data_IF_169504065603
#
_entry.id   IF_169504065603
#
_cell.length_a   1.000
_cell.length_b   1.000
_cell.length_c   1.000
_cell.angle_alpha   90.00
_cell.angle_beta   90.00
_cell.angle_gamma   90.00
#
_symmetry.space_group_name_H-M   'P 1'
#
loop_
_entity.id
_entity.type
_entity.pdbx_description
1 polymer ?
#
# COMPACT_ATOMS: atom_id res chain seq x y z
N UNK A 1 1.73 39.55 7.76
CA UNK A 1 1.10 38.77 7.39
C UNK A 1 1.08 38.41 5.65
N UNK A 2 1.84 37.97 5.27
CA UNK A 2 1.71 38.10 4.01
C UNK A 2 1.28 36.55 3.44
N UNK A 3 -0.03 36.68 2.29
CA UNK A 3 -0.72 35.48 2.07
C UNK A 3 0.17 34.93 1.02
N UNK A 4 1.14 33.61 0.81
CA UNK A 4 1.78 32.73 0.22
C UNK A 4 0.96 32.64 -0.52
N UNK A 5 1.12 33.54 -2.26
CA UNK A 5 0.24 33.18 -3.49
C UNK A 5 0.81 32.14 -4.11
N UNK A 6 2.09 31.68 -3.81
CA UNK A 6 3.18 31.47 -4.61
C UNK A 6 3.43 29.94 -4.90
N UNK A 7 2.62 28.91 -4.79
CA UNK A 7 2.56 27.53 -5.06
C UNK A 7 1.74 27.23 -6.41
N UNK A 8 0.85 28.11 -7.16
CA UNK A 8 0.37 27.18 -8.18
C UNK A 8 0.43 27.91 -9.66
N UNK A 9 1.49 28.94 -9.29
CA UNK A 9 2.35 29.36 -11.11
C UNK A 9 3.18 28.34 -11.46
N UNK A 10 3.12 27.72 -12.75
CA UNK A 10 3.95 26.51 -13.16
C UNK A 10 3.09 25.14 -13.18
N UNK A 11 1.95 24.78 -12.27
CA UNK A 11 1.37 23.62 -12.43
C UNK A 11 0.81 23.72 -13.94
N UNK A 12 1.19 22.28 -14.38
CA UNK A 12 0.50 21.77 -15.67
C UNK A 12 -0.48 21.37 -15.32
N UNK A 13 -0.81 20.12 -14.18
CA UNK A 13 -1.97 19.38 -14.19
C UNK A 13 -3.28 20.34 -13.34
N UNK A 14 -4.59 20.55 -14.13
CA UNK A 14 -5.67 21.49 -13.24
C UNK A 14 -5.93 20.79 -12.37
N UNK A 15 -6.63 21.15 -11.54
CA UNK A 15 -7.39 20.88 -10.21
C UNK A 15 -8.43 19.52 -10.45
N UNK A 16 -8.85 19.54 -11.85
CA UNK A 16 -9.80 18.48 -12.04
C UNK A 16 -8.88 17.36 -12.19
N UNK A 17 -7.63 16.87 -13.03
CA UNK A 17 -6.90 15.94 -13.05
C UNK A 17 -6.74 15.13 -12.03
N UNK A 18 -5.57 16.60 -11.57
CA UNK A 18 -5.64 16.00 -9.66
C UNK A 18 -6.54 15.53 -8.54
N UNK A 19 -7.65 16.03 -8.94
CA UNK A 19 -8.87 15.05 -8.16
C UNK A 19 -8.83 13.72 -8.84
N UNK A 20 -9.24 13.54 -9.74
CA UNK A 20 -9.64 12.50 -11.00
C UNK A 20 -8.69 11.26 -10.41
N UNK A 21 -7.21 11.69 -10.47
CA UNK A 21 -5.74 10.80 -9.89
C UNK A 21 -6.31 10.34 -8.54
N UNK A 22 -6.33 11.44 -7.49
CA UNK A 22 -6.81 11.00 -6.08
C UNK A 22 -7.75 9.95 -5.97
N UNK A 23 -8.49 10.03 -6.93
CA UNK A 23 -9.87 9.46 -6.55
C UNK A 23 -9.84 8.04 -7.01
N UNK A 24 -9.46 7.94 -7.89
CA UNK A 24 -8.96 6.94 -8.62
C UNK A 24 -7.70 5.88 -7.91
N UNK A 25 -6.81 6.43 -7.46
CA UNK A 25 -5.78 5.84 -6.22
C UNK A 25 -6.84 5.28 -5.27
N UNK A 26 -7.64 6.05 -4.51
CA UNK A 26 -8.47 6.14 -3.51
C UNK A 26 -9.66 4.76 -4.13
N UNK A 27 -9.93 4.66 -4.83
CA UNK A 27 -10.72 3.30 -5.10
C UNK A 27 -9.69 1.86 -5.12
N UNK A 28 -9.01 2.41 -6.33
CA UNK A 28 -7.60 1.17 -5.84
C UNK A 28 -7.08 0.98 -4.73
N UNK A 29 -7.01 1.72 -3.79
CA UNK A 29 -6.30 1.45 -2.29
C UNK A 29 -7.44 0.84 -1.49
N UNK A 30 -8.98 1.50 -1.38
CA UNK A 30 -10.02 0.59 -0.98
C UNK A 30 -10.12 -0.87 -1.54
N UNK A 31 -10.00 -0.99 -2.40
CA UNK A 31 -10.39 -2.16 -3.41
C UNK A 31 -9.39 -3.32 -2.51
N UNK A 32 -8.39 -2.84 -2.62
CA UNK A 32 -6.81 -3.94 -1.97
C UNK A 32 -7.13 -3.51 -0.75
N UNK A 33 -7.53 -2.59 -0.04
CA UNK A 33 -7.50 -3.30 1.78
C UNK A 33 -8.66 -4.06 1.64
N UNK A 34 -9.72 -4.23 1.51
CA UNK A 34 -10.65 -5.25 1.73
C UNK A 34 -11.07 -6.44 1.30
N UNK A 35 -9.86 -7.18 0.93
CA UNK A 35 -9.03 -7.90 0.76
C UNK A 35 -8.43 -8.45 2.15
N UNK A 36 -7.54 -7.33 2.11
CA UNK A 36 -6.34 -7.11 3.79
C UNK A 36 -6.85 -7.82 5.02
N UNK A 37 -8.14 -6.57 4.86
CA UNK A 37 -9.36 -6.42 5.99
C UNK A 37 -9.99 -7.60 6.56
N UNK A 38 -10.63 -8.23 5.48
CA UNK A 38 -11.83 -9.01 6.06
C UNK A 38 -11.42 -11.02 4.91
N UNK A 39 -10.10 -11.15 4.19
CA UNK A 39 -10.08 -12.26 3.75
C UNK A 39 -9.86 -13.17 4.95
N UNK A 40 -8.77 -13.09 6.07
CA UNK A 40 -8.74 -14.12 7.37
C UNK A 40 -10.00 -14.63 8.04
N UNK A 41 -10.92 -13.20 8.01
CA UNK A 41 -12.29 -13.68 8.69
C UNK A 41 -12.83 -14.80 7.82
N UNK A 42 -13.20 -13.80 6.47
CA UNK A 42 -14.23 -14.58 5.09
C UNK A 42 -13.62 -16.19 5.47
N UNK A 43 -12.25 -16.28 5.42
CA UNK A 43 -11.74 -18.12 5.00
C UNK A 43 -12.31 -18.59 6.21
N UNK A 44 -12.22 -18.12 7.73
CA UNK A 44 -12.42 -18.89 9.53
C UNK A 44 -14.07 -18.75 8.96
N UNK A 45 -14.61 -18.35 8.47
CA UNK A 45 -16.39 -18.35 8.16
C UNK A 45 -16.54 -19.26 6.85
N UNK A 46 -15.62 -19.93 6.22
CA UNK A 46 -15.74 -20.96 5.59
C UNK A 46 -15.58 -22.39 5.78
N UNK A 47 -14.80 -22.41 6.90
CA UNK A 47 -14.40 -23.37 7.65
C UNK A 47 -12.96 -23.91 7.19
N UNK A 48 -12.13 -23.10 6.36
CA UNK A 48 -10.79 -23.39 6.31
C UNK A 48 -9.94 -23.66 6.91
N UNK A 49 -9.23 -25.11 6.71
CA UNK A 49 -8.06 -24.81 7.70
C UNK A 49 -6.91 -23.44 8.00
N UNK A 50 -6.77 -22.73 8.40
CA UNK A 50 -6.02 -21.34 8.36
C UNK A 50 -4.40 -21.57 8.13
N UNK A 51 -4.09 -23.39 8.47
CA UNK A 51 -2.63 -23.22 8.41
C UNK A 51 -2.63 -23.63 6.85
N UNK A 52 -3.28 -24.02 5.79
CA UNK A 52 -3.22 -24.17 4.20
C UNK A 52 -3.76 -22.93 4.06
N UNK A 53 -4.71 -22.19 4.12
CA UNK A 53 -4.37 -20.72 3.73
C UNK A 53 -3.29 -20.18 3.70
N UNK A 54 -2.63 -20.21 5.06
CA UNK A 54 -1.28 -19.30 4.99
C UNK A 54 -0.16 -20.05 4.03
N UNK A 55 -0.29 -21.33 4.10
CA UNK A 55 0.72 -21.99 3.23
C UNK A 55 0.41 -21.51 1.84
N UNK A 56 -0.64 -21.29 1.21
CA UNK A 56 -1.34 -20.65 -0.19
C UNK A 56 -0.93 -19.61 0.04
N UNK A 57 -1.28 -18.75 0.96
CA UNK A 57 -0.76 -16.93 0.43
C UNK A 57 0.31 -16.60 0.52
N UNK A 58 1.53 -17.51 1.12
CA UNK A 58 3.50 -18.04 1.00
C UNK A 58 3.41 -18.09 -0.56
N UNK A 59 3.05 -18.85 -1.29
CA UNK A 59 3.38 -19.62 -2.66
C UNK A 59 2.67 -18.15 -3.60
N UNK A 60 1.42 -17.52 -3.06
CA UNK A 60 1.04 -16.58 -3.78
C UNK A 60 1.90 -15.27 -3.71
N UNK A 61 2.46 -15.24 -2.18
CA UNK A 61 3.13 -14.16 -2.07
C UNK A 61 4.59 -14.12 -3.01
N UNK A 62 5.10 -15.51 -2.67
CA UNK A 62 6.35 -15.33 -3.50
C UNK A 62 6.09 -15.25 -5.06
N UNK A 63 5.22 -15.51 -5.91
CA UNK A 63 4.98 -15.11 -6.83
C UNK A 63 4.60 -13.68 -7.21
N UNK A 64 3.86 -12.93 -6.37
CA UNK A 64 3.69 -11.75 -6.24
C UNK A 64 4.93 -10.64 -6.15
N UNK A 65 5.84 -11.21 -5.30
CA UNK A 65 7.35 -10.70 -5.67
C UNK A 65 8.40 -10.74 -6.76
N UNK A 66 8.05 -11.73 -7.96
CA UNK A 66 8.48 -12.00 -9.31
C UNK A 66 7.61 -10.89 -9.95
N UNK A 67 6.44 -11.38 -9.76
CA UNK A 67 5.88 -10.37 -11.03
C UNK A 67 5.51 -9.14 -11.14
N UNK A 68 5.67 -8.75 -10.16
CA UNK A 68 6.28 -7.27 -9.75
C UNK A 68 7.30 -6.43 -10.15
N UNK A 69 8.07 -7.50 -10.54
CA UNK A 69 9.83 -6.74 -11.42
C UNK A 69 9.27 -7.57 -13.08
N UNK A 70 8.58 -8.16 -13.54
CA UNK A 70 8.07 -9.07 -14.59
C UNK A 70 6.85 -7.42 -15.54
N UNK A 71 6.38 -7.69 -14.60
CA UNK A 71 5.05 -6.36 -15.26
C UNK A 71 5.62 -4.93 -14.91
N UNK A 72 6.63 -4.28 -14.05
CA UNK A 72 7.43 -3.27 -14.32
C UNK A 72 7.83 -3.02 -15.55
N UNK A 73 8.63 -4.42 -15.73
CA UNK A 73 9.84 -4.52 -17.04
C UNK A 73 8.75 -4.37 -18.39
N UNK A 74 7.58 -4.88 -18.40
CA UNK A 74 6.57 -4.94 -19.43
C UNK A 74 6.03 -4.03 -19.46
N UNK A 75 5.47 -2.90 -18.99
CA UNK A 75 4.70 -1.66 -18.90
C UNK A 75 5.76 -0.96 -19.16
N UNK A 76 7.14 -0.98 -18.66
CA UNK A 76 8.27 0.06 -19.11
C UNK A 76 8.05 -0.11 -20.69
N UNK A 77 8.90 -1.66 -21.45
CA UNK A 77 9.19 -1.68 -22.68
C UNK A 77 7.68 -2.07 -23.71
N UNK A 78 6.67 -2.16 -23.21
CA UNK A 78 6.25 -2.23 -24.19
C UNK A 78 4.91 -1.14 -24.02
N UNK A 79 4.69 -0.45 -25.65
CA UNK A 79 3.95 0.85 -25.73
C UNK A 79 2.52 0.48 -26.55
N UNK A 80 1.20 0.03 -25.56
CA UNK A 80 0.29 -0.39 -25.96
C UNK A 80 -0.27 0.70 -27.01
N UNK A 81 0.47 1.86 -27.07
CA UNK A 81 -0.38 2.98 -28.35
C UNK A 81 0.18 2.75 -29.31
N UNK A 82 1.29 1.76 -29.49
CA UNK A 82 2.00 1.16 -31.26
C UNK A 82 0.73 0.14 -31.45
N UNK A 83 0.13 -0.33 -31.07
CA UNK A 83 -1.27 -0.82 -31.51
C UNK A 83 -2.29 -0.48 -32.17
N UNK A 84 -2.77 0.05 -32.96
CA UNK A 84 -3.55 0.70 -33.74
C UNK A 84 -4.78 0.54 -32.96
N UNK A 85 -5.30 -1.24 -32.74
CA UNK A 85 -6.58 -1.29 -31.93
C UNK A 85 -6.76 -1.14 -30.63
N UNK A 86 -5.95 -0.66 -29.56
CA UNK A 86 -5.59 -0.86 -28.45
C UNK A 86 -5.54 0.93 -28.79
N UNK A 87 -4.98 1.14 -29.32
CA UNK A 87 -4.83 3.06 -29.61
C UNK A 87 -6.11 3.25 -29.22
N UNK A 88 -7.10 2.90 -29.89
CA UNK A 88 -8.62 3.57 -30.31
C UNK A 88 -9.61 3.52 -28.56
N UNK A 89 -8.91 2.28 -28.03
CA UNK A 89 -9.63 2.10 -27.12
C UNK A 89 -9.12 2.74 -25.67
N UNK A 90 -7.15 2.66 -26.01
CA UNK A 90 -6.72 3.34 -24.31
C UNK A 90 -6.67 4.73 -24.52
N UNK A 91 -6.67 5.48 -25.73
CA UNK A 91 -6.14 6.26 -25.89
C UNK A 91 -4.40 6.81 -25.71
N UNK A 92 -3.73 7.84 -25.79
CA UNK A 92 -2.57 8.45 -25.59
C UNK A 92 -1.97 8.43 -24.50
N UNK A 93 -0.99 8.14 -23.98
CA UNK A 93 0.46 8.43 -23.04
C UNK A 93 0.83 7.09 -22.89
N UNK A 94 1.98 6.90 -21.76
CA UNK A 94 2.90 5.36 -21.77
C UNK A 94 1.87 4.68 -20.20
N UNK A 95 1.61 5.51 -19.19
CA UNK A 95 1.05 4.35 -18.15
C UNK A 95 -0.43 4.58 -18.17
N UNK A 96 -1.29 5.19 -18.93
CA UNK A 96 -2.71 6.03 -18.47
C UNK A 96 -3.45 4.51 -19.78
N UNK A 97 -2.50 4.43 -20.81
CA UNK A 97 -3.10 3.10 -21.64
C UNK A 97 -3.20 1.63 -20.97
N UNK A 98 -1.97 1.07 -20.39
CA UNK A 98 -2.28 0.38 -19.21
C UNK A 98 -3.25 0.59 -18.23
N UNK A 99 -3.17 1.21 -17.08
CA UNK A 99 -4.33 1.27 -16.43
C UNK A 99 -6.10 0.93 -17.34
N UNK A 100 -5.91 1.95 -18.26
CA UNK A 100 -7.73 1.91 -18.96
C UNK A 100 -8.17 -0.01 -19.50
N UNK A 101 -6.91 -0.48 -19.75
CA UNK A 101 -6.96 -1.87 -20.49
C UNK A 101 -7.09 -2.22 -19.09
N UNK A 102 -6.60 -2.34 -17.57
CA UNK A 102 -6.58 -3.43 -16.33
C UNK A 102 -7.65 -3.03 -15.45
N UNK A 103 -8.02 -1.55 -15.44
CA UNK A 103 -8.67 -1.13 -14.12
C UNK A 103 -9.51 -2.14 -13.39
N UNK A 104 -10.59 -2.64 -14.88
CA UNK A 104 -12.01 -3.01 -14.48
C UNK A 104 -12.20 -4.53 -13.99
N UNK A 105 -10.57 -5.36 -14.26
CA UNK A 105 -9.88 -6.95 -13.63
C UNK A 105 -10.21 -6.76 -12.30
N UNK A 106 -9.63 -5.40 -11.77
CA UNK A 106 -9.33 -5.90 -10.33
C UNK A 106 -10.56 -6.09 -10.01
N UNK A 107 -11.42 -5.13 -9.64
CA UNK A 107 -13.20 -5.74 -8.83
C UNK A 107 -13.09 -6.72 -9.33
N UNK A 108 -13.69 -7.05 -10.49
CA UNK A 108 -14.08 -8.39 -11.27
C UNK A 108 -13.58 -9.53 -10.30
N UNK A 109 -12.10 -9.29 -10.09
CA UNK A 109 -11.27 -11.01 -9.52
C UNK A 109 -11.51 -10.81 -7.97
N UNK A 110 -11.64 -9.28 -7.54
CA UNK A 110 -11.45 -9.14 -5.93
C UNK A 110 -13.03 -9.96 -5.88
N UNK A 111 -14.39 -9.33 -6.68
CA UNK A 111 -15.80 -9.89 -5.97
C UNK A 111 -15.52 -11.74 -6.11
N UNK A 112 -15.31 -12.18 -7.04
CA UNK A 112 -15.19 -13.08 -7.62
C UNK A 112 -14.49 -14.24 -6.14
N UNK A 113 -13.34 -13.42 -5.75
CA UNK A 113 -12.82 -13.95 -4.64
C UNK A 113 -13.75 -14.67 -3.31
N UNK A 114 -14.35 -13.50 -3.05
CA UNK A 114 -15.63 -13.70 -2.16
C UNK A 114 -16.54 -14.33 -2.40
N UNK A 115 -16.81 -14.69 -3.80
CA UNK A 115 -18.52 -15.38 -4.15
C UNK A 115 -17.92 -16.90 -3.90
N UNK A 116 -16.84 -17.15 -3.06
CA UNK A 116 -16.17 -19.23 -2.09
C UNK A 116 -17.75 -19.46 -2.29
N UNK A 117 -17.76 -20.75 -2.76
CA UNK A 117 -19.63 -21.43 -2.96
C UNK A 117 -19.07 -21.92 -1.55
N UNK A 118 -20.28 -22.04 -0.24
CA UNK A 118 -20.33 -22.70 0.72
C UNK A 118 -19.98 -24.76 0.58
N UNK A 119 -21.10 -24.67 -0.22
CA UNK A 119 -21.09 -26.27 -0.29
C UNK A 119 -20.14 -27.50 -0.99
N UNK A 120 -18.90 -26.58 -0.99
CA UNK A 120 -17.81 -27.55 -1.72
C UNK A 120 -17.02 -27.72 -0.48
N UNK A 121 -15.90 -29.02 -0.66
CA UNK A 121 -15.16 -29.59 0.05
C UNK A 121 -14.01 -28.24 0.37
N UNK A 122 -13.70 -29.09 1.75
CA UNK A 122 -12.20 -28.46 1.94
C UNK A 122 -10.89 -28.15 0.97
N UNK A 123 -10.86 -28.85 -0.02
CA UNK A 123 -9.97 -29.01 -1.11
C UNK A 123 -10.27 -28.47 -2.04
N UNK A 124 -11.42 -28.12 -2.71
CA UNK A 124 -12.01 -27.38 -3.28
C UNK A 124 -11.63 -25.63 -3.49
N UNK A 125 -12.34 -25.09 -1.94
CA UNK A 125 -12.07 -23.92 -1.43
C UNK A 125 -10.79 -23.79 -1.31
N UNK A 126 -9.79 -24.69 -1.36
CA UNK A 126 -8.28 -24.24 -1.12
C UNK A 126 -7.86 -23.92 -2.92
N UNK A 127 -8.48 -24.86 -3.59
CA UNK A 127 -8.06 -24.63 -5.43
C UNK A 127 -8.52 -22.81 -5.35
N UNK A 128 -10.14 -22.89 -4.68
CA UNK A 128 -10.36 -21.54 -5.34
C UNK A 128 -9.89 -20.05 -4.60
N UNK A 129 -9.29 -20.29 -3.67
CA UNK A 129 -8.64 -19.40 -2.87
C UNK A 129 -7.68 -19.40 -3.78
N UNK A 130 -6.46 -19.93 -3.99
CA UNK A 130 -5.41 -20.36 -4.85
C UNK A 130 -5.74 -19.43 -5.68
N UNK A 131 -6.00 -19.81 -6.83
CA UNK A 131 -6.52 -19.25 -8.34
C UNK A 131 -7.41 -17.95 -8.01
N UNK A 132 -8.56 -17.44 -7.65
CA UNK A 132 -8.41 -16.37 -7.36
C UNK A 132 -8.01 -15.42 -6.78
N UNK A 133 -7.14 -15.76 -5.82
CA UNK A 133 -6.54 -14.62 -4.80
C UNK A 133 -5.02 -14.27 -5.64
N UNK A 134 -4.00 -15.34 -6.05
CA UNK A 134 -3.65 -15.10 -7.49
C UNK A 134 -3.96 -13.74 -8.69
N UNK A 135 -5.31 -14.22 -9.06
CA UNK A 135 -5.79 -13.27 -10.56
C UNK A 135 -5.60 -12.08 -9.34
N UNK A 136 -6.83 -11.55 -7.91
CA UNK A 136 -6.55 -10.69 -7.69
C UNK A 136 -5.29 -10.28 -7.54
N UNK A 137 -3.91 -10.99 -7.09
CA UNK A 137 -3.43 -10.26 -6.69
C UNK A 137 -2.28 -9.73 -8.31
N UNK A 138 -2.25 -10.28 -9.30
CA UNK A 138 -1.84 -10.00 -10.36
C UNK A 138 -2.58 -8.90 -11.07
N UNK A 139 -3.75 -8.64 -11.22
CA UNK A 139 -4.51 -7.84 -11.60
C UNK A 139 -4.58 -6.26 -10.84
N UNK A 140 -4.51 -6.61 -9.15
CA UNK A 140 -3.43 -5.49 -8.40
C UNK A 140 -2.14 -4.61 -8.96
N UNK A 141 -1.59 -5.73 -9.56
CA UNK A 141 0.26 -4.81 -9.91
C UNK A 141 -0.04 -4.69 -11.50
N UNK A 142 -1.15 -5.12 -11.82
CA UNK A 142 -1.21 -4.76 -13.40
C UNK A 142 -1.97 -3.17 -13.18
N UNK A 143 -2.40 -2.70 -12.40
CA UNK A 143 -3.37 -1.33 -11.71
C UNK A 143 -2.41 -0.57 -11.13
N UNK A 144 -1.70 -0.97 -10.39
CA UNK A 144 -0.62 -0.52 -9.30
C UNK A 144 0.01 -0.07 -9.95
N UNK A 145 1.17 -0.70 -10.34
CA UNK A 145 2.41 -0.37 -11.39
C UNK A 145 2.05 1.16 -12.38
N UNK A 146 1.24 1.03 -13.09
CA UNK A 146 1.33 1.88 -14.44
C UNK A 146 0.67 3.49 -13.74
N UNK A 147 0.13 2.76 -12.68
CA UNK A 147 -0.73 4.40 -11.84
C UNK A 147 0.06 4.87 -10.74
N UNK A 148 1.15 4.41 -10.16
CA UNK A 148 2.60 4.65 -9.68
C UNK A 148 3.21 5.61 -10.33
N UNK A 149 3.42 4.93 -11.60
CA UNK A 149 4.67 5.35 -12.53
C UNK A 149 3.67 6.69 -13.02
N UNK A 150 2.68 6.62 -13.29
CA UNK A 150 2.26 7.64 -14.24
C UNK A 150 2.13 9.21 -12.99
N UNK A 151 2.52 9.31 -11.88
CA UNK A 151 2.66 10.63 -10.99
C UNK A 151 4.00 11.39 -11.98
N UNK A 152 5.22 10.70 -12.62
CA UNK A 152 6.06 10.92 -13.43
C UNK A 152 5.92 11.99 -14.45
N UNK A 153 4.54 10.85 -15.38
CA UNK A 153 4.16 11.74 -16.75
C UNK A 153 3.24 12.79 -16.22
N UNK A 154 2.96 12.76 -15.42
CA UNK A 154 1.85 13.79 -14.94
C UNK A 154 2.23 15.13 -14.94
N UNK A 155 3.18 15.39 -14.48
CA UNK A 155 3.93 16.88 -14.56
C UNK A 155 5.52 16.43 -13.85
N UNK A 156 6.08 17.36 -14.64
CA UNK A 156 7.63 17.71 -14.45
C UNK A 156 7.94 18.55 -12.92
N UNK A 157 6.79 19.15 -12.62
CA UNK A 157 7.23 20.07 -11.46
C UNK A 157 7.32 18.74 -9.78
N UNK A 158 8.21 19.37 -9.31
CA UNK A 158 8.56 18.54 -8.46
C UNK A 158 7.24 18.67 -7.52
N UNK A 159 7.47 19.89 -6.83
CA UNK A 159 6.07 20.33 -5.82
C UNK A 159 5.30 20.26 -5.52
N UNK A 160 4.35 20.06 -7.17
CA UNK A 160 3.15 20.01 -7.45
C UNK A 160 3.21 18.19 -7.64
N UNK A 161 4.03 17.56 -7.58
CA UNK A 161 4.16 15.79 -7.82
C UNK A 161 4.53 15.69 -6.22
N UNK A 162 5.08 16.30 -5.35
CA UNK A 162 4.70 16.12 -4.00
C UNK A 162 3.75 16.31 -3.11
N UNK A 163 2.70 17.76 -3.88
CA UNK A 163 1.82 17.98 -2.92
C UNK A 163 0.28 16.88 -3.77
N UNK A 164 0.48 16.35 -4.36
CA UNK A 164 -0.28 15.05 -5.48
C UNK A 164 -0.09 13.91 -4.20
N UNK A 165 0.99 13.51 -3.90
CA UNK A 165 1.10 12.67 -3.20
C UNK A 165 1.03 12.45 -1.74
N UNK A 166 1.65 14.11 -1.32
CA UNK A 166 0.60 13.96 -0.14
C UNK A 166 -0.62 13.98 0.21
N UNK A 167 -1.41 15.10 -0.39
CA UNK A 167 -2.53 14.55 -0.54
C UNK A 167 -3.48 13.40 -0.23
N UNK A 168 -2.98 13.01 -1.08
CA UNK A 168 -3.18 10.99 -1.77
C UNK A 168 -3.02 10.42 -0.68
N UNK A 169 -2.08 10.56 -0.13
CA UNK A 169 -1.51 9.50 1.01
C UNK A 169 -2.43 9.44 2.42
N UNK A 170 -2.58 11.46 2.62
CA UNK A 170 -3.54 11.33 3.50
C UNK A 170 -5.82 11.18 3.65
N UNK A 171 -5.24 11.02 2.25
CA UNK A 171 -6.82 10.70 1.89
C UNK A 171 -7.03 9.15 1.88
N UNK A 172 -5.67 8.18 1.57
CA UNK A 172 -6.08 6.87 1.60
C UNK A 172 -5.93 6.23 2.85
N UNK A 173 -5.01 7.03 3.87
CA UNK A 173 -5.14 6.83 5.35
C UNK A 173 -6.66 7.09 5.78
N UNK A 174 -7.15 7.92 5.97
CA UNK A 174 -8.14 8.32 6.75
C UNK A 174 -9.67 7.53 5.91
N UNK A 175 -9.12 6.89 4.58
CA UNK A 175 -10.42 6.89 3.62
C UNK A 175 -10.36 4.90 4.23
N UNK A 176 -9.28 4.45 4.32
CA UNK A 176 -8.89 3.05 4.91
C UNK A 176 -9.29 2.73 6.28
N UNK A 177 -8.85 3.62 7.09
CA UNK A 177 -9.58 3.55 8.39
C UNK A 177 -10.74 3.68 8.53
N UNK A 178 -11.58 4.77 7.76
CA UNK A 178 -13.21 4.70 8.11
C UNK A 178 -13.99 3.48 7.04
N UNK A 179 -13.26 2.78 6.23
CA UNK A 179 -14.01 1.70 5.49
C UNK A 179 -13.69 0.58 6.93
N UNK A 180 -12.00 0.19 7.36
CA UNK A 180 -12.44 -0.51 7.90
C UNK A 180 -13.50 -0.85 9.11
N UNK A 181 -13.83 0.34 9.80
CA UNK A 181 -14.61 0.30 11.19
C UNK A 181 -15.95 0.53 10.40
N UNK A 182 -16.70 1.01 9.25
CA UNK A 182 -17.45 0.58 8.56
C UNK A 182 -18.13 -1.17 8.33
N UNK A 183 -16.57 -1.66 8.15
CA UNK A 183 -17.18 -3.02 7.38
C UNK A 183 -17.06 -4.06 8.58
N UNK A 184 -15.63 -3.62 9.74
CA UNK A 184 -16.56 -4.19 10.92
C UNK A 184 -17.84 -4.04 11.84
N UNK A 185 -18.26 -2.62 11.75
CA UNK A 185 -19.56 -2.26 12.12
C UNK A 185 -21.15 -3.39 11.04
N UNK A 186 -20.74 -3.55 9.98
CA UNK A 186 -21.52 -4.29 9.50
C UNK A 186 -21.22 -5.73 9.21
N UNK A 187 -20.26 -6.14 9.84
CA UNK A 187 -20.24 -7.46 9.95
C UNK A 187 -20.91 -8.06 11.45
N UNK A 188 -20.84 -6.89 12.25
CA UNK A 188 -21.05 -7.35 13.71
C UNK A 188 -22.16 -8.00 13.86
N UNK A 189 -22.44 -8.63 15.35
CA UNK A 189 -23.37 -9.25 15.28
C UNK A 189 -25.21 -8.07 15.59
N UNK A 190 -24.83 -7.35 15.68
CA UNK A 190 -25.70 -5.98 15.48
C UNK A 190 -26.47 -5.49 14.12
N UNK A 191 -25.43 -5.50 12.75
CA UNK A 191 -26.05 -5.56 11.40
C UNK A 191 -25.72 -7.00 10.95
N UNK A 192 -24.97 -7.62 10.98
CA UNK A 192 -25.25 -8.94 10.24
C UNK A 192 -25.04 -9.03 8.75
N UNK A 193 -24.62 -8.26 8.39
CA UNK A 193 -24.55 -8.48 6.75
C UNK A 193 -22.68 -8.93 6.32
N UNK A 194 -23.40 -10.03 5.30
CA UNK A 194 -22.33 -11.10 5.09
C UNK A 194 -21.04 -10.51 4.48
N UNK A 195 -19.88 -10.97 4.97
CA UNK A 195 -18.88 -10.52 4.19
C UNK A 195 -18.65 -10.56 2.69
N UNK A 196 -19.31 -11.78 2.28
CA UNK A 196 -19.40 -11.55 0.60
C UNK A 196 -20.25 -10.41 0.32
N UNK A 197 -21.51 -9.89 0.81
CA UNK A 197 -22.05 -9.00 0.09
C UNK A 197 -21.48 -7.38 0.54
N UNK A 198 -20.97 -7.34 1.54
CA UNK A 198 -19.89 -5.97 1.51
C UNK A 198 -19.39 -5.75 0.59
N UNK A 199 -18.17 -6.92 0.59
CA UNK A 199 -16.99 -7.04 -0.97
C UNK A 199 -17.93 -6.94 -2.31
N UNK A 200 -18.95 -7.61 -2.62
CA UNK A 200 -19.15 -7.12 -3.79
C UNK A 200 -19.97 -6.05 -4.23
N UNK A 201 -20.89 -5.33 -3.00
CA UNK A 201 -21.18 -3.92 -3.22
C UNK A 201 -19.85 -3.22 -3.04
N UNK A 202 -19.06 -3.29 -1.91
CA UNK A 202 -17.73 -2.19 -2.23
C UNK A 202 -17.39 -2.39 -3.77
N UNK A 203 -16.42 -3.46 -4.19
CA UNK A 203 -15.94 -3.94 -5.49
C UNK A 203 -16.98 -2.75 -6.70
N UNK A 204 -18.26 -3.16 -6.71
CA UNK A 204 -18.89 -1.96 -7.24
C UNK A 204 -18.86 -0.64 -7.23
N UNK A 205 -18.83 0.23 -6.43
CA UNK A 205 -18.01 1.38 -5.70
C UNK A 205 -16.61 1.72 -6.35
N UNK A 206 -15.94 1.19 -5.75
CA UNK A 206 -14.44 1.15 -6.22
C UNK A 206 -14.19 1.04 -7.63
N UNK A 207 -14.91 0.13 -8.20
CA UNK A 207 -14.69 0.67 -10.02
C UNK A 207 -15.49 1.89 -10.20
N UNK A 208 -16.74 2.05 -9.50
CA UNK A 208 -16.73 3.58 -10.46
C UNK A 208 -16.01 4.69 -9.69
N UNK A 209 -15.53 4.16 -8.58
CA UNK A 209 -14.05 5.59 -8.15
C UNK A 209 -13.05 5.73 -8.99
N UNK A 210 -12.46 4.11 -9.83
CA UNK A 210 -11.55 3.83 -10.64
C UNK A 210 -11.63 4.72 -11.57
N UNK A 211 -12.96 4.80 -12.20
CA UNK A 211 -12.99 5.56 -13.86
C UNK A 211 -12.91 7.15 -14.38
N UNK A 212 -13.00 7.53 -12.62
CA UNK A 212 -12.46 9.18 -13.10
C UNK A 212 -11.21 9.41 -13.54
N UNK A 213 -10.37 8.72 -13.37
CA UNK A 213 -9.23 8.19 -13.77
C UNK A 213 -8.88 8.15 -14.88
N UNK A 214 -9.36 7.22 -15.60
CA UNK A 214 -9.78 6.83 -16.98
C UNK A 214 -10.14 7.76 -17.76
N UNK A 215 -11.30 8.79 -17.37
CA UNK A 215 -11.73 9.66 -18.92
C UNK A 215 -10.55 11.06 -18.37
N UNK A 216 -10.66 11.14 -17.22
CA UNK A 216 -10.32 12.72 -16.77
C UNK A 216 -9.04 12.98 -16.02
N UNK A 217 -7.80 12.30 -16.69
CA UNK A 217 -6.48 12.21 -16.47
C UNK A 217 -5.76 12.51 -17.93
N UNK A 218 -5.00 12.86 -17.67
CA UNK A 218 -3.89 12.97 -19.37
C UNK A 218 -2.29 12.97 -18.37
N UNK A 219 -1.58 12.46 -19.40
CA UNK A 219 -0.24 12.94 -19.25
C UNK A 219 0.59 13.74 -19.92
N UNK A 220 0.86 14.53 -19.19
CA UNK A 220 1.45 16.05 -19.74
C UNK A 220 2.88 16.05 -19.81
N UNK A 221 4.01 15.11 -19.34
CA UNK A 221 5.11 14.80 -19.77
C UNK A 221 5.54 13.55 -20.62
N UNK A 222 5.53 13.48 -21.86
CA UNK A 222 5.54 12.67 -22.72
C UNK A 222 7.50 12.30 -23.03
N UNK A 223 8.11 13.76 -22.67
CA UNK A 223 9.59 13.32 -23.26
C UNK A 223 9.87 12.65 -22.48
N UNK A 224 9.51 12.13 -21.28
CA UNK A 224 10.23 11.21 -20.26
C UNK A 224 9.78 10.03 -20.51
N UNK A 225 8.47 9.87 -20.99
CA UNK A 225 8.02 8.37 -21.33
C UNK A 225 9.06 8.10 -22.99
N UNK A 226 9.83 8.68 -23.48
CA UNK A 226 10.15 8.72 -24.77
C UNK A 226 11.76 8.28 -24.79
N UNK A 227 12.44 8.49 -23.34
CA UNK A 227 13.86 8.15 -23.02
C UNK A 227 13.77 6.91 -23.78
N UNK A 228 14.69 6.80 -25.08
CA UNK A 228 15.11 5.20 -25.10
C UNK A 228 15.51 4.51 -24.03
N UNK A 229 14.85 2.93 -23.90
CA UNK A 229 15.29 2.05 -22.91
C UNK A 229 17.16 1.56 -23.54
N UNK A 230 17.25 1.96 -24.17
CA UNK A 230 19.38 1.88 -24.68
C UNK A 230 19.86 3.05 -23.63
N UNK A 231 19.10 4.66 -23.25
CA UNK A 231 20.09 4.87 -22.42
C UNK A 231 19.59 4.65 -20.85
N UNK A 232 19.03 3.64 -20.65
CA UNK A 232 18.45 3.52 -19.28
C UNK A 232 20.14 1.90 -19.36
N UNK A 233 21.13 2.13 -18.77
CA UNK A 233 22.25 0.73 -18.91
C UNK A 233 21.39 -0.04 -18.28
N UNK A 234 21.05 -1.48 -19.07
CA UNK A 234 20.76 -2.69 -19.16
C UNK A 234 21.01 -3.34 -17.69
N UNK A 235 20.39 -3.21 -16.76
CA UNK A 235 21.11 -3.50 -15.22
C UNK A 235 20.87 -5.31 -15.62
N UNK A 236 22.06 -5.95 -15.28
CA UNK A 236 21.68 -7.29 -15.17
C UNK A 236 21.62 -7.88 -13.68
N UNK A 237 21.22 -9.07 -13.48
CA UNK A 237 20.88 -9.58 -12.21
C UNK A 237 22.50 -9.13 -11.07
N UNK A 238 23.63 -9.71 -11.66
CA UNK A 238 24.83 -9.23 -11.12
C UNK A 238 24.71 -7.70 -10.41
N UNK A 239 24.51 -6.89 -11.66
CA UNK A 239 24.36 -5.62 -10.82
C UNK A 239 23.47 -5.42 -9.98
N UNK A 240 22.71 -5.66 -9.81
CA UNK A 240 21.62 -6.12 -8.70
C UNK A 240 22.40 -6.51 -7.52
N UNK A 241 23.11 -7.67 -7.48
CA UNK A 241 23.64 -8.60 -6.47
C UNK A 241 24.69 -7.58 -6.19
N UNK A 242 25.64 -6.47 -6.77
CA UNK A 242 27.00 -5.71 -6.73
C UNK A 242 26.11 -4.58 -6.15
N UNK A 243 25.29 -4.19 -6.39
CA UNK A 243 24.59 -3.24 -5.27
C UNK A 243 24.58 -2.99 -4.19
N UNK A 244 23.21 -4.30 -4.32
CA UNK A 244 23.46 -4.82 -2.86
C UNK A 244 24.51 -5.11 -2.11
N UNK A 245 25.06 -5.60 -2.23
CA UNK A 245 26.99 -5.95 -1.45
C UNK A 245 27.33 -4.59 -1.59
N UNK A 246 27.67 -3.62 -2.30
CA UNK A 246 28.26 -2.57 -1.95
C UNK A 246 27.89 -1.70 -1.26
N UNK A 247 26.81 -1.75 -0.57
CA UNK A 247 25.64 -0.56 0.24
C UNK A 247 24.97 -1.20 1.60
N UNK A 248 26.12 -1.32 2.66
CA UNK A 248 25.93 -1.53 3.56
C UNK A 248 24.59 -0.86 4.54
N UNK A 249 23.99 0.28 4.00
CA UNK A 249 23.01 0.95 4.68
C UNK A 249 21.63 0.73 3.92
N UNK A 250 21.99 0.34 2.52
CA UNK A 250 20.31 -0.48 2.09
C UNK A 250 20.09 -1.89 3.05
N UNK A 251 20.74 -2.53 2.95
CA UNK A 251 21.31 -4.02 3.47
C UNK A 251 20.57 -3.60 5.15
N UNK A 252 21.25 -2.52 6.38
CA UNK A 252 20.76 -2.47 7.48
C UNK A 252 19.05 -2.02 7.32
N UNK A 253 18.67 -1.00 6.13
CA UNK A 253 17.36 -0.88 6.13
C UNK A 253 16.48 -1.63 5.61
N UNK A 254 16.81 -2.81 4.59
CA UNK A 254 16.23 -3.87 4.75
C UNK A 254 15.81 -5.18 5.70
N UNK A 255 17.19 -5.18 6.16
CA UNK A 255 16.95 -6.15 7.62
C UNK A 255 16.04 -5.14 8.48
N UNK A 256 16.10 -3.92 8.60
CA UNK A 256 15.38 -3.40 9.95
C UNK A 256 13.51 -3.46 9.07
N UNK A 257 13.16 -3.45 7.91
CA UNK A 257 12.13 -4.02 7.51
C UNK A 257 11.48 -5.64 7.81
N UNK A 258 12.35 -5.86 7.81
CA UNK A 258 12.22 -7.56 7.87
C UNK A 258 11.88 -8.04 9.55
N UNK A 259 12.65 -7.37 10.42
CA UNK A 259 12.76 -7.18 11.96
C UNK A 259 11.18 -6.98 12.04
N UNK A 260 11.11 -5.32 11.95
CA UNK A 260 9.96 -4.83 11.95
C UNK A 260 8.60 -5.21 11.12
N UNK A 261 8.26 -5.82 10.32
CA UNK A 261 7.41 -6.33 9.57
C UNK A 261 7.40 -7.79 9.86
N UNK A 262 8.14 -8.67 10.44
CA UNK A 262 8.06 -10.13 11.18
C UNK A 262 6.93 -10.05 12.99
N UNK A 263 7.19 -8.87 12.96
CA UNK A 263 7.37 -8.43 15.12
C UNK A 263 5.82 -7.78 14.68
N UNK A 264 5.18 -7.25 13.75
CA UNK A 264 4.08 -6.53 13.17
C UNK A 264 3.07 -7.63 13.36
N UNK A 265 2.61 -8.33 14.14
CA UNK A 265 1.70 -9.29 14.23
C UNK A 265 0.27 -9.03 14.52
N UNK A 266 0.43 -7.74 15.17
CA UNK A 266 -0.64 -6.75 15.53
C UNK A 266 -2.31 -6.67 14.74
N UNK A 267 -2.34 -6.59 13.65
CA UNK A 267 -3.38 -6.65 12.99
C UNK A 267 -4.66 -7.94 13.21
N UNK A 268 -3.88 -9.19 12.55
CA UNK A 268 -4.16 -10.42 12.66
C UNK A 268 -4.60 -10.60 14.20
N UNK A 269 -4.19 -10.34 15.33
CA UNK A 269 -4.03 -10.95 16.83
C UNK A 269 -4.77 -9.85 17.47
N UNK A 270 -4.62 -8.74 17.05
CA UNK A 270 -5.66 -7.77 17.69
C UNK A 270 -7.20 -8.10 18.21
N UNK A 271 -7.77 -8.44 17.05
CA UNK A 271 -8.85 -8.85 16.74
C UNK A 271 -9.43 -9.91 17.98
N UNK A 272 -8.52 -11.08 17.93
CA UNK A 272 -8.40 -12.24 18.60
C UNK A 272 -8.62 -12.06 19.86
N UNK A 273 -7.50 -11.04 20.22
CA UNK A 273 -7.33 -10.82 21.84
C UNK A 273 -8.05 -9.63 22.19
N UNK A 274 -8.75 -9.20 21.95
CA UNK A 274 -10.03 -8.13 22.00
C UNK A 274 -11.14 -9.10 22.29
N UNK A 275 -11.53 -10.02 21.46
CA UNK A 275 -12.45 -11.06 21.59
C UNK A 275 -12.52 -11.70 22.66
N UNK A 276 -11.37 -12.34 23.44
CA UNK A 276 -10.84 -13.16 24.72
C UNK A 276 -10.84 -12.48 25.68
N UNK A 277 -10.83 -11.24 25.25
CA UNK A 277 -10.04 -10.72 26.90
C UNK A 277 -11.11 -9.30 27.32
N UNK A 278 -11.67 -8.89 26.49
CA UNK A 278 -13.25 -7.91 26.58
C UNK A 278 -14.27 -8.25 25.94
N UNK A 279 -14.44 -9.44 25.23
CA UNK A 279 -15.78 -10.26 25.08
C UNK A 279 -16.40 -9.21 23.38
N UNK A 280 -16.06 -8.50 23.15
CA UNK A 280 -16.11 -7.74 21.86
C UNK A 280 -15.41 -7.59 20.96
N UNK A 281 -15.57 -7.57 19.58
CA UNK A 281 -14.18 -7.33 18.75
C UNK A 281 -14.68 -5.54 18.54
N UNK A 282 -15.05 -5.16 18.30
CA UNK A 282 -15.88 -3.24 18.60
C UNK A 282 -15.36 -2.84 19.58
N UNK A 283 -14.28 -3.23 20.83
CA UNK A 283 -14.21 -2.55 21.36
C UNK A 283 -12.31 -1.67 20.90
N UNK A 284 -11.96 -2.87 20.19
CA UNK A 284 -10.67 -2.41 19.76
C UNK A 284 -10.70 -0.78 18.55
N UNK A 285 -11.98 -0.51 17.82
CA UNK A 285 -12.63 -0.02 17.36
C UNK A 285 -12.44 1.57 18.39
N UNK A 286 -12.24 1.83 19.50
CA UNK A 286 -12.32 2.68 20.22
C UNK A 286 -11.30 3.40 20.24
N UNK A 287 -9.90 2.44 20.13
CA UNK A 287 -8.25 3.43 20.59
C UNK A 287 -8.52 3.50 19.05
N UNK A 288 -8.35 3.08 18.07
CA UNK A 288 -8.22 3.22 17.04
C UNK A 288 -8.73 4.65 16.32
N UNK A 289 -10.44 4.98 16.90
CA UNK A 289 -10.59 6.15 16.49
C UNK A 289 -10.40 7.55 16.80
N UNK A 290 -10.08 7.10 18.28
CA UNK A 290 -9.41 7.94 19.57
C UNK A 290 -7.79 8.57 18.79
N UNK A 291 -7.47 7.57 18.37
CA UNK A 291 -5.96 8.08 17.71
C UNK A 291 -6.05 8.47 16.30
N UNK A 292 -6.80 8.37 15.44
CA UNK A 292 -6.92 9.35 14.49
C UNK A 292 -6.30 10.93 14.30
N UNK A 293 -6.87 11.30 15.26
CA UNK A 293 -6.25 12.89 15.20
C UNK A 293 -5.21 12.93 15.99
N UNK A 294 -4.63 12.59 16.84
CA UNK A 294 -3.51 12.00 17.07
C UNK A 294 -2.41 12.34 16.05
N UNK A 295 -2.90 10.88 15.28
CA UNK A 295 -1.53 10.29 14.29
C UNK A 295 -1.83 11.32 13.20
N UNK A 296 -2.58 11.87 12.69
CA UNK A 296 -2.83 12.74 11.60
C UNK A 296 -1.52 13.85 12.31
N UNK A 297 -2.04 14.79 12.90
CA UNK A 297 -1.05 15.35 13.65
C UNK A 297 0.49 15.73 13.76
N UNK A 298 0.68 14.37 13.95
CA UNK A 298 1.70 13.23 14.21
C UNK A 298 2.47 13.61 12.77
N UNK A 299 1.76 12.85 11.71
CA UNK A 299 2.21 12.66 10.33
C UNK A 299 2.77 13.90 9.98
N UNK A 300 1.95 15.17 9.80
CA UNK A 300 2.26 16.47 9.75
C UNK A 300 2.90 16.76 10.26
N UNK A 301 3.39 16.76 11.44
CA UNK A 301 4.98 17.66 12.19
C UNK A 301 6.32 16.36 12.03
N UNK A 302 6.11 15.30 11.62
CA UNK A 302 7.09 14.03 10.85
C UNK A 302 8.19 15.21 10.44
N UNK A 303 7.60 15.69 9.75
CA UNK A 303 8.81 16.90 8.76
C UNK A 303 9.67 17.79 9.42
N UNK A 304 8.77 18.48 10.43
CA UNK A 304 9.59 19.41 10.96
C UNK A 304 10.79 18.87 12.23
N UNK A 305 10.17 17.76 12.77
CA UNK A 305 10.62 17.06 13.67
C UNK A 305 11.99 16.70 13.01
N UNK A 306 11.76 15.63 11.74
CA UNK A 306 13.07 15.51 11.22
C UNK A 306 13.60 16.27 10.69
N UNK A 307 13.51 17.63 10.48
CA UNK A 307 14.21 18.82 9.78
C UNK A 307 14.80 19.63 10.99
N UNK A 308 14.35 19.53 11.95
CA UNK A 308 14.75 19.96 13.34
C UNK A 308 15.74 18.76 13.98
N UNK A 309 15.90 17.34 14.38
CA UNK A 309 15.91 17.02 14.85
C UNK A 309 17.14 15.53 14.25
N UNK A 310 17.51 15.69 13.31
CA UNK A 310 17.19 15.01 12.37
C UNK A 310 16.78 13.67 12.28
N UNK A 311 16.62 12.49 10.93
CA UNK A 311 16.06 11.35 10.45
C UNK A 311 16.06 10.67 11.58
N UNK A 312 17.60 9.65 12.22
CA UNK A 312 18.10 8.59 12.68
C UNK A 312 17.65 9.09 14.03
N UNK A 313 17.55 10.20 14.79
CA UNK A 313 17.31 10.66 16.08
C UNK A 313 16.09 10.52 16.30
N UNK A 314 14.85 10.64 15.50
CA UNK A 314 13.64 10.82 15.53
C UNK A 314 13.27 9.80 15.01
N UNK A 315 13.84 8.60 13.95
CA UNK A 315 13.17 7.54 14.06
C UNK A 315 13.56 6.38 15.37
N UNK A 316 14.49 6.51 16.09
CA UNK A 316 15.22 5.75 17.03
C UNK A 316 14.59 6.04 18.17
N UNK A 317 14.22 7.38 18.61
CA UNK A 317 13.50 8.01 19.85
C UNK A 317 11.90 7.55 19.75
N UNK A 318 11.43 8.14 18.69
CA UNK A 318 10.05 8.07 18.91
C UNK A 318 9.81 6.50 18.66
N UNK A 319 10.51 5.26 17.99
CA UNK A 319 10.71 3.61 18.24
C UNK A 319 10.68 3.33 19.49
N UNK A 320 11.38 3.91 19.98
CA UNK A 320 11.94 3.22 21.26
C UNK A 320 10.85 3.78 22.55
N UNK A 321 10.38 4.88 22.25
CA UNK A 321 9.10 5.17 23.26
C UNK A 321 8.09 4.45 22.70
N UNK A 322 7.45 4.42 21.44
CA UNK A 322 6.51 3.26 20.80
C UNK A 322 6.31 1.86 21.93
N UNK A 323 7.74 1.16 21.23
CA UNK A 323 7.91 0.24 22.34
C UNK A 323 7.25 0.12 23.57
N UNK A 324 8.18 1.11 24.54
CA UNK A 324 8.26 0.99 25.96
C UNK A 324 6.93 0.98 26.07
N UNK A 325 5.80 1.91 25.44
CA UNK A 325 4.20 2.32 25.78
C UNK A 325 3.96 0.57 25.24
N UNK A 326 4.24 0.06 24.37
CA UNK A 326 3.50 -1.28 23.42
C UNK A 326 4.07 -2.00 25.29
N UNK A 327 5.15 -2.11 25.12
CA UNK A 327 5.34 -3.45 26.47
C UNK A 327 4.97 -3.04 27.95
N UNK A 328 4.42 -1.63 27.84
CA UNK A 328 3.67 -1.45 29.72
C UNK A 328 2.17 -1.78 28.93
N UNK A 329 1.71 -1.81 28.42
CA UNK A 329 0.31 -2.12 27.86
C UNK A 329 0.36 -4.49 28.53
N UNK A 330 1.24 -4.95 28.15
CA UNK A 330 1.31 -6.21 28.64
C UNK A 330 1.40 -6.21 30.41
N UNK A 331 1.89 -5.39 30.89
CA UNK A 331 1.88 -4.95 32.44
C UNK A 331 0.65 -4.92 33.10
N UNK A 332 -0.15 -4.09 32.27
CA UNK A 332 -1.64 -3.73 32.69
C UNK A 332 -2.74 -4.28 32.99
N UNK A 333 -2.92 -5.75 32.13
CA UNK A 333 -3.91 -7.03 32.03
C UNK A 333 -4.94 -6.07 31.75
N UNK A 334 -6.05 -6.54 31.56
CA UNK A 334 -7.37 -6.01 31.19
C UNK A 334 -8.00 -5.49 31.40
N UNK A 335 -7.36 -4.42 31.82
CA UNK A 335 -8.13 -3.03 32.00
C UNK A 335 -8.07 -1.80 30.98
N UNK A 336 -9.42 -2.13 30.26
CA UNK A 336 -9.68 -1.50 29.33
C UNK A 336 -9.44 -0.41 28.72
N UNK A 337 -10.14 0.57 29.61
CA UNK A 337 -9.71 1.91 30.04
C UNK A 337 -7.92 2.45 29.49
N UNK A 338 -7.67 2.14 30.72
CA UNK A 338 -5.58 2.07 30.33
C UNK A 338 -5.28 1.53 29.10
N UNK A 339 -5.94 -0.06 28.49
CA UNK A 339 -5.03 -0.40 27.75
C UNK A 339 -5.54 0.94 26.22
N UNK A 340 -6.83 1.34 25.84
CA UNK A 340 -6.97 2.31 25.57
C UNK A 340 -6.51 3.71 25.05
N UNK A 341 -5.60 4.31 26.46
CA UNK A 341 -5.33 5.22 26.45
C UNK A 341 -3.60 5.32 26.44
N UNK A 342 -2.92 3.96 26.62
CA UNK A 342 -1.93 3.30 26.10
C UNK A 342 -1.87 3.58 24.59
N UNK A 343 -2.79 2.63 23.81
CA UNK A 343 -2.82 2.40 22.22
C UNK A 343 -2.84 3.90 21.77
N UNK A 344 -3.78 4.88 22.41
CA UNK A 344 -3.82 6.75 22.04
C UNK A 344 -2.51 7.02 21.86
N UNK A 345 -1.76 6.76 23.02
CA UNK A 345 -0.76 7.62 23.25
C UNK A 345 0.53 7.02 22.67
N UNK A 346 0.22 5.93 22.28
CA UNK A 346 1.58 5.15 21.32
C UNK A 346 1.40 4.99 20.20
N UNK A 347 0.47 5.20 19.40
CA UNK A 347 0.22 5.13 18.05
C UNK A 347 0.93 6.71 17.09
N UNK A 348 0.78 7.83 17.86
CA UNK A 348 1.48 9.10 16.94
C UNK A 348 2.89 8.51 17.06
N UNK A 349 4.00 8.31 17.75
CA UNK A 349 5.35 7.38 18.23
C UNK A 349 5.31 6.69 17.08
N UNK A 350 4.78 5.58 16.96
CA UNK A 350 5.08 4.33 16.24
C UNK A 350 4.85 5.24 14.69
N UNK A 351 3.86 5.66 14.71
CA UNK A 351 3.39 6.55 12.79
C UNK A 351 4.44 7.93 12.91
N UNK A 352 5.26 8.34 13.47
CA UNK A 352 6.41 9.29 12.90
C UNK A 352 7.73 8.24 13.22
N UNK A 353 7.95 7.06 13.43
CA UNK A 353 8.89 6.63 13.66
C UNK A 353 8.77 5.81 12.05
N UNK A 354 7.89 5.21 11.84
CA UNK A 354 7.49 4.63 10.57
C UNK A 354 7.61 5.68 9.80
N UNK A 355 7.58 6.57 9.36
CA UNK A 355 7.24 7.83 8.40
C UNK A 355 8.53 8.20 8.24
N UNK A 356 9.39 8.41 9.36
CA UNK A 356 10.54 8.89 9.47
C UNK A 356 11.90 7.64 8.66
N UNK A 357 11.40 6.31 8.93
CA UNK A 357 11.86 5.27 8.06
C UNK A 357 11.75 5.43 6.70
N UNK A 358 10.57 5.80 6.31
CA UNK A 358 10.60 6.17 4.64
C UNK A 358 11.60 7.21 4.24
N UNK A 359 11.81 8.00 5.04
CA UNK A 359 13.33 8.93 4.40
C UNK A 359 14.25 8.24 4.45
N UNK A 360 14.66 7.11 4.48
CA UNK A 360 16.16 6.59 4.74
C UNK A 360 15.92 5.84 3.14
N UNK A 361 15.31 5.31 2.74
CA UNK A 361 15.49 5.01 1.27
C UNK A 361 16.14 5.53 0.07
N UNK A 362 15.65 7.00 0.17
CA UNK A 362 15.95 7.79 -0.98
C UNK A 362 17.63 8.49 -0.61
N UNK A 363 17.83 8.12 0.94
CA UNK A 363 18.99 8.24 1.32
C UNK A 363 20.03 7.66 1.28
N UNK A 364 19.77 6.21 0.88
CA UNK A 364 20.65 4.76 0.55
C UNK A 364 20.88 5.24 -0.46
N UNK A 365 20.18 5.12 -1.70
CA UNK A 365 19.88 5.44 -3.22
C UNK A 365 21.20 6.37 -3.54
N UNK A 366 20.88 7.69 -3.25
CA UNK A 366 22.00 8.60 -2.83
C UNK A 366 23.41 8.31 -2.97
N UNK A 367 23.59 7.65 -1.99
CA UNK A 367 24.63 6.84 -1.23
C UNK A 367 25.28 5.53 -2.08
N UNK A 368 24.63 4.96 -3.06
CA UNK A 368 25.14 3.44 -4.38
C UNK A 368 25.37 4.54 -5.21
N UNK A 369 24.50 5.97 -5.49
CA UNK A 369 25.13 6.70 -6.87
C UNK A 369 26.25 6.92 -6.61
N UNK A 370 26.51 7.70 -5.46
CA UNK A 370 28.22 8.23 -5.08
C UNK A 370 28.92 7.06 -4.98
N UNK A 371 28.80 5.96 -4.78
CA UNK A 371 30.30 5.16 -4.45
C UNK A 371 29.93 4.29 -5.64
N UNK A 372 28.88 4.02 -6.75
CA UNK A 372 29.05 3.44 -7.85
C UNK A 372 29.18 4.26 -9.04
N UNK A 373 28.67 5.46 -8.92
CA UNK A 373 28.91 6.15 -10.39
C UNK A 373 27.46 6.18 -11.07
N UNK A 374 26.73 5.12 -10.62
CA UNK A 374 25.52 4.60 -11.17
C UNK A 374 24.49 4.56 -10.96
N UNK A 375 23.56 5.08 -11.68
CA UNK A 375 21.92 5.14 -11.26
C UNK A 375 21.14 3.55 -10.72
N UNK A 376 20.99 3.34 -9.59
CA UNK A 376 20.87 2.29 -9.07
C UNK A 376 19.19 2.59 -8.74
N UNK A 377 18.62 3.16 -8.72
CA UNK A 377 17.25 3.58 -7.71
C UNK A 377 16.51 2.58 -8.80
N UNK A 378 16.23 2.45 -9.31
CA UNK A 378 15.31 1.24 -10.08
C UNK A 378 15.45 -0.14 -9.13
N UNK A 379 16.86 -0.42 -9.19
CA UNK A 379 17.19 -1.67 -8.09
C UNK A 379 16.95 -1.52 -7.02
N UNK A 380 16.93 -0.60 -6.16
CA UNK A 380 16.71 -0.31 -4.89
C UNK A 380 15.30 -0.34 -4.74
N UNK A 381 14.96 0.35 -5.17
CA UNK A 381 13.57 0.60 -5.14
C UNK A 381 12.62 -0.82 -5.23
N UNK A 382 12.73 -1.66 -6.48
CA UNK A 382 12.29 -3.29 -6.48
C UNK A 382 12.53 -4.33 -5.31
N UNK A 383 14.30 -4.08 -4.74
CA UNK A 383 14.43 -4.72 -4.01
C UNK A 383 13.70 -4.20 -2.36
N UNK A 384 13.42 -3.14 -1.95
CA UNK A 384 12.76 -2.76 -1.08
C UNK A 384 11.04 -3.13 -1.03
N UNK A 385 10.41 -2.86 -2.30
CA UNK A 385 9.45 -3.74 -2.63
C UNK A 385 9.28 -5.58 -2.08
N UNK A 386 10.70 -5.54 -2.80
CA UNK A 386 9.93 -7.08 -2.64
C UNK A 386 10.59 -7.86 -1.29
N UNK A 387 11.44 -6.90 -0.61
CA UNK A 387 11.15 -7.52 1.13
C UNK A 387 10.13 -7.41 1.67
N UNK A 388 9.61 -5.91 1.42
CA UNK A 388 8.45 -5.92 2.37
C UNK A 388 7.22 -6.63 1.98
N UNK A 389 7.16 -7.19 0.65
CA UNK A 389 5.90 -7.85 0.33
C UNK A 389 5.87 -9.30 1.20
N UNK A 390 7.32 -9.73 0.62
CA UNK A 390 8.12 -11.23 1.30
C UNK A 390 7.88 -10.86 3.12
N UNK A 391 8.25 -10.12 3.28
CA UNK A 391 8.01 -9.87 5.17
C UNK A 391 6.78 -9.80 6.04
N UNK A 392 5.79 -9.16 4.28
CA UNK A 392 4.01 -8.76 5.42
C UNK A 392 3.71 -10.21 4.80
N UNK A 393 3.76 -10.86 3.80
CA UNK A 393 3.50 -12.63 4.00
C UNK A 393 3.52 -13.57 5.43
N UNK A 394 4.88 -13.08 5.92
CA UNK A 394 5.06 -13.78 6.87
C UNK A 394 3.96 -13.15 7.99
N UNK A 395 4.01 -12.19 7.97
CA UNK A 395 3.51 -11.47 9.40
C UNK A 395 1.42 -11.24 9.10
N UNK A 396 0.95 -11.82 8.33
CA UNK A 396 -0.39 -12.14 7.99
C UNK A 396 -0.56 -13.37 8.30
#
# INVERSE_FOLDING_TARGET
MAKTKTSQEGWRTTKKERRNYIIGDLGRTLEGYIVTAMMSTFMIFQGIDMTAVAGAMLVVKMIDAFDDVIFGYFVDRIHITEWKALKKITGEGKYLPWYRLTYFLFPIFTALFFCMPKGWSAGAKIVWFFVFYLLYDLTYTLVEVPMQSMIVTLTDNTDERNSILQTKTIINSLATIGAGMLWTIAISEYVGIGIRDIALVSSVVFFFMMLPMCKGVKEHNTTLANVDPEENEKYTLKDMWNCIRTNKYLMLLLLSTVITSCLNTGGAVGLLVSYYHFGSSLVMAIPILISLIPVIIAQMQTRKLVNKFGKLKVFIVCGVIGALIQLSIYFVGPIFAICCALLVIQSPFSNISTVAKNFFLPDTIEYTRYKTGKDCSGICNALSSFVTKLTSSVSA
#
